data_IF_279212379437
#
_entry.id   IF_279212379437
#
_cell.length_a   1.000
_cell.length_b   1.000
_cell.length_c   1.000
_cell.angle_alpha   90.00
_cell.angle_beta   90.00
_cell.angle_gamma   90.00
#
_symmetry.space_group_name_H-M   'P 1'
#
loop_
_entity.id
_entity.type
_entity.pdbx_description
1 polymer ?
2 non-polymer ?
3 non-polymer ?
4 non-polymer ?
5 non-polymer ?
6 water ?
#
# COMPACT_ATOMS: atom_id res chain seq x y z
N UNK A 3 -6.47 12.38 -13.11
CA UNK A 3 -6.43 11.89 -11.70
C UNK A 3 -4.99 11.51 -11.29
N UNK A 4 -4.36 12.35 -10.47
CA UNK A 4 -3.02 12.06 -9.96
C UNK A 4 -3.18 11.05 -8.84
N UNK A 5 -2.33 10.03 -8.84
CA UNK A 5 -2.44 9.00 -7.81
C UNK A 5 -1.87 9.60 -6.53
N UNK A 6 -2.55 9.39 -5.41
CA UNK A 6 -2.04 9.84 -4.10
C UNK A 6 -0.75 9.13 -3.61
N UNK A 7 0.00 9.80 -2.74
CA UNK A 7 1.29 9.30 -2.27
C UNK A 7 1.21 8.12 -1.33
N UNK A 8 0.12 8.00 -0.57
CA UNK A 8 0.01 7.01 0.53
C UNK A 8 -0.88 5.87 0.14
N UNK A 9 -0.32 4.82 -0.47
CA UNK A 9 -1.19 3.76 -0.97
C UNK A 9 -2.03 3.03 0.08
N UNK A 10 -1.59 3.01 1.34
CA UNK A 10 -2.38 2.39 2.40
C UNK A 10 -3.77 3.00 2.55
N UNK A 11 -3.96 4.25 2.14
CA UNK A 11 -5.26 4.88 2.22
C UNK A 11 -6.25 4.32 1.20
N UNK A 12 -5.75 3.73 0.10
CA UNK A 12 -6.62 2.96 -0.80
C UNK A 12 -7.12 1.69 -0.09
N UNK A 13 -6.29 1.06 0.73
CA UNK A 13 -6.73 -0.07 1.54
C UNK A 13 -7.78 0.38 2.56
N UNK A 14 -7.52 1.50 3.25
CA UNK A 14 -8.49 2.06 4.19
C UNK A 14 -9.83 2.35 3.48
N UNK A 15 -9.78 2.99 2.32
CA UNK A 15 -10.98 3.30 1.57
C UNK A 15 -11.80 2.04 1.30
N UNK A 16 -11.12 0.97 0.91
CA UNK A 16 -11.83 -0.29 0.66
C UNK A 16 -12.51 -0.84 1.92
N UNK A 17 -11.84 -0.73 3.08
CA UNK A 17 -12.45 -1.10 4.36
C UNK A 17 -13.70 -0.25 4.65
N UNK A 18 -13.60 1.05 4.38
CA UNK A 18 -14.72 1.97 4.61
C UNK A 18 -15.88 1.68 3.66
N UNK A 19 -15.56 1.36 2.41
CA UNK A 19 -16.58 0.95 1.45
C UNK A 19 -17.34 -0.32 1.88
N UNK A 20 -16.65 -1.23 2.55
CA UNK A 20 -17.24 -2.49 3.00
C UNK A 20 -18.07 -2.34 4.27
N UNK A 21 -17.81 -1.30 5.05
CA UNK A 21 -18.58 -1.04 6.26
C UNK A 21 -20.03 -0.70 5.92
N UNK A 22 -20.92 -0.98 6.87
CA UNK A 22 -22.31 -0.63 6.73
C UNK A 22 -22.62 0.81 7.08
N UNK A 23 -21.67 1.51 7.69
CA UNK A 23 -21.90 2.91 8.07
C UNK A 23 -21.93 3.80 6.85
N UNK A 24 -22.64 4.93 6.95
CA UNK A 24 -22.67 5.87 5.84
C UNK A 24 -21.29 6.51 5.60
N UNK A 25 -21.13 7.02 4.39
CA UNK A 25 -19.82 7.38 3.87
C UNK A 25 -19.45 8.81 4.25
N UNK A 26 -19.09 9.00 5.52
CA UNK A 26 -18.55 10.25 6.02
C UNK A 26 -17.16 9.99 6.60
N UNK A 27 -16.18 10.78 6.15
CA UNK A 27 -14.77 10.60 6.55
C UNK A 27 -14.10 11.91 6.98
N UNK A 28 -13.31 11.83 8.06
CA UNK A 28 -12.49 12.95 8.54
C UNK A 28 -11.01 12.63 8.37
N UNK A 29 -10.29 13.55 7.74
CA UNK A 29 -8.83 13.50 7.64
C UNK A 29 -8.25 14.49 8.65
N UNK A 30 -7.59 13.94 9.67
CA UNK A 30 -6.85 14.75 10.66
C UNK A 30 -5.42 14.98 10.21
N UNK A 31 -5.18 16.16 9.64
CA UNK A 31 -3.92 16.55 9.04
C UNK A 31 -4.04 16.51 7.52
N UNK A 32 -4.94 17.31 6.95
CA UNK A 32 -5.46 17.03 5.59
C UNK A 32 -4.85 17.81 4.43
N UNK A 33 -3.98 18.77 4.71
CA UNK A 33 -3.54 19.71 3.68
C UNK A 33 -2.44 19.17 2.80
N UNK A 34 -1.85 20.05 1.99
CA UNK A 34 -0.77 19.68 1.10
C UNK A 34 -1.20 19.73 -0.36
N UNK A 35 -0.24 19.47 -1.24
CA UNK A 35 -0.40 19.58 -2.69
C UNK A 35 -1.14 18.39 -3.30
N UNK A 36 -1.41 17.36 -2.50
CA UNK A 36 -2.04 16.11 -2.99
C UNK A 36 -2.89 15.46 -1.89
N UNK A 37 -3.96 16.17 -1.44
CA UNK A 37 -4.77 15.73 -0.31
C UNK A 37 -5.49 14.39 -0.55
N UNK A 38 -5.19 13.39 0.27
CA UNK A 38 -5.82 12.08 0.04
C UNK A 38 -7.34 12.05 0.22
N UNK A 39 -7.93 13.09 0.79
CA UNK A 39 -9.40 13.16 0.81
C UNK A 39 -9.95 13.10 -0.61
N UNK A 40 -9.14 13.46 -1.61
CA UNK A 40 -9.54 13.36 -3.02
C UNK A 40 -10.07 11.96 -3.40
N UNK A 41 -9.45 10.89 -2.91
CA UNK A 41 -9.93 9.55 -3.28
C UNK A 41 -11.29 9.24 -2.64
N UNK A 42 -11.56 9.82 -1.48
CA UNK A 42 -12.85 9.61 -0.83
C UNK A 42 -13.97 10.40 -1.52
N UNK A 43 -13.72 11.67 -1.81
CA UNK A 43 -14.66 12.51 -2.56
C UNK A 43 -15.03 11.84 -3.87
N UNK A 44 -14.02 11.37 -4.58
CA UNK A 44 -14.21 10.68 -5.86
C UNK A 44 -15.07 9.42 -5.73
N UNK A 45 -15.08 8.81 -4.55
CA UNK A 45 -15.82 7.56 -4.30
C UNK A 45 -17.15 7.79 -3.56
N UNK A 46 -17.64 9.03 -3.56
CA UNK A 46 -18.97 9.33 -3.03
C UNK A 46 -19.06 9.77 -1.58
N UNK A 47 -17.92 9.97 -0.91
CA UNK A 47 -17.95 10.30 0.51
C UNK A 47 -18.26 11.75 0.75
N UNK A 48 -18.86 12.02 1.90
CA UNK A 48 -18.86 13.36 2.48
C UNK A 48 -17.58 13.49 3.30
N UNK A 49 -16.80 14.52 3.00
CA UNK A 49 -15.46 14.61 3.58
C UNK A 49 -15.33 15.82 4.49
N UNK A 50 -14.45 15.67 5.48
CA UNK A 50 -14.06 16.73 6.39
C UNK A 50 -12.56 16.62 6.58
N UNK A 51 -11.91 17.75 6.68
CA UNK A 51 -10.50 17.77 6.99
C UNK A 51 -10.15 18.85 7.99
N UNK A 52 -9.11 18.58 8.77
CA UNK A 52 -8.55 19.56 9.67
C UNK A 52 -7.09 19.74 9.30
N UNK A 53 -6.63 20.98 9.24
CA UNK A 53 -5.25 21.27 8.89
C UNK A 53 -4.80 22.52 9.65
N UNK A 54 -3.67 22.43 10.33
CA UNK A 54 -3.13 23.53 11.15
C UNK A 54 -2.39 24.58 10.33
N UNK A 55 -1.73 24.16 9.26
CA UNK A 55 -0.88 25.07 8.47
C UNK A 55 -1.67 25.82 7.41
N UNK A 56 -1.57 27.14 7.42
CA UNK A 56 -2.16 28.00 6.39
C UNK A 56 -1.60 27.66 5.01
N UNK A 57 -0.28 27.43 4.94
CA UNK A 57 0.34 27.07 3.67
C UNK A 57 -0.22 25.75 3.14
N UNK A 58 -0.31 24.74 4.01
CA UNK A 58 -0.83 23.43 3.62
C UNK A 58 -2.29 23.50 3.20
N UNK A 59 -3.04 24.36 3.87
CA UNK A 59 -4.45 24.55 3.53
C UNK A 59 -4.57 25.15 2.12
N UNK A 60 -3.74 26.17 1.85
CA UNK A 60 -3.72 26.82 0.53
C UNK A 60 -3.37 25.86 -0.62
N UNK A 61 -2.36 25.02 -0.40
CA UNK A 61 -1.97 24.01 -1.37
C UNK A 61 -3.13 23.07 -1.68
N UNK A 62 -3.84 22.61 -0.66
CA UNK A 62 -4.95 21.69 -0.86
C UNK A 62 -6.16 22.34 -1.54
N UNK A 63 -6.40 23.62 -1.28
CA UNK A 63 -7.50 24.33 -1.91
C UNK A 63 -7.21 24.58 -3.40
N UNK A 64 -5.97 24.93 -3.72
CA UNK A 64 -5.56 25.05 -5.12
C UNK A 64 -5.71 23.71 -5.87
N UNK A 65 -5.28 22.62 -5.22
CA UNK A 65 -5.47 21.28 -5.78
C UNK A 65 -6.94 21.02 -6.07
N UNK A 66 -7.77 21.28 -5.06
CA UNK A 66 -9.21 21.08 -5.14
C UNK A 66 -9.90 21.81 -6.29
N UNK A 67 -9.60 23.09 -6.44
CA UNK A 67 -10.21 23.88 -7.50
C UNK A 67 -9.65 23.48 -8.86
N UNK A 68 -8.37 23.13 -8.90
CA UNK A 68 -7.75 22.58 -10.12
C UNK A 68 -8.39 21.27 -10.55
N UNK A 69 -8.86 20.49 -9.59
CA UNK A 69 -9.46 19.18 -9.88
C UNK A 69 -10.98 19.18 -9.73
N UNK A 70 -11.54 20.34 -9.42
CA UNK A 70 -12.97 20.54 -9.55
C UNK A 70 -13.82 19.85 -8.47
N UNK A 71 -13.28 19.68 -7.27
CA UNK A 71 -14.12 19.27 -6.13
C UNK A 71 -13.88 20.07 -4.87
N UNK A 72 -14.74 19.84 -3.88
CA UNK A 72 -14.67 20.48 -2.58
C UNK A 72 -14.39 19.42 -1.50
N UNK A 73 -13.30 19.58 -0.78
CA UNK A 73 -12.86 18.61 0.23
C UNK A 73 -13.31 18.96 1.64
N UNK A 74 -13.71 20.22 1.86
CA UNK A 74 -14.24 20.65 3.15
C UNK A 74 -13.15 20.56 4.24
N UNK A 75 -11.97 21.05 3.91
CA UNK A 75 -10.85 21.11 4.84
C UNK A 75 -10.87 22.48 5.48
N UNK A 76 -10.78 22.51 6.80
CA UNK A 76 -10.73 23.78 7.52
C UNK A 76 -9.54 23.84 8.45
N UNK A 77 -9.13 25.05 8.79
CA UNK A 77 -8.05 25.27 9.74
C UNK A 77 -8.47 24.80 11.12
N UNK A 78 -7.58 24.06 11.76
CA UNK A 78 -7.83 23.56 13.10
C UNK A 78 -6.68 22.77 13.65
N UNK A 79 -6.85 22.37 14.90
CA UNK A 79 -5.87 21.61 15.65
C UNK A 79 -6.49 20.26 15.92
N UNK A 80 -5.84 19.19 15.46
CA UNK A 80 -6.36 17.83 15.61
C UNK A 80 -6.45 17.35 17.07
N UNK A 81 -5.82 18.10 17.97
CA UNK A 81 -5.94 17.84 19.40
C UNK A 81 -7.24 18.39 19.94
N UNK A 82 -7.93 19.21 19.17
CA UNK A 82 -9.19 19.79 19.59
C UNK A 82 -10.16 19.86 18.42
N UNK A 83 -10.77 18.72 18.12
CA UNK A 83 -11.61 18.59 16.94
C UNK A 83 -12.94 19.33 17.12
N UNK A 84 -13.32 20.15 16.14
CA UNK A 84 -14.54 20.94 16.29
C UNK A 84 -15.84 20.16 16.06
N UNK A 85 -15.80 18.84 16.08
CA UNK A 85 -16.96 18.02 15.74
C UNK A 85 -17.53 17.35 16.98
N UNK A 86 -18.80 16.95 16.90
CA UNK A 86 -19.52 16.36 18.04
C UNK A 86 -19.07 14.92 18.29
N UNK A 87 -19.40 14.40 19.47
CA UNK A 87 -19.15 13.00 19.80
C UNK A 87 -19.83 12.10 18.78
N UNK A 88 -19.15 11.03 18.38
CA UNK A 88 -19.75 10.02 17.50
C UNK A 88 -20.44 10.64 16.29
N UNK A 89 -19.74 11.57 15.65
CA UNK A 89 -20.25 12.25 14.47
C UNK A 89 -19.72 11.65 13.17
N UNK A 90 -18.60 10.93 13.22
CA UNK A 90 -17.94 10.45 12.01
C UNK A 90 -17.94 8.92 11.90
N UNK A 91 -18.27 8.42 10.72
CA UNK A 91 -18.16 6.99 10.46
C UNK A 91 -16.70 6.53 10.39
N UNK A 92 -15.86 7.34 9.74
CA UNK A 92 -14.48 6.96 9.48
C UNK A 92 -13.54 8.14 9.71
N UNK A 93 -12.39 7.85 10.31
CA UNK A 93 -11.39 8.89 10.58
C UNK A 93 -9.99 8.34 10.30
N UNK A 94 -9.15 9.14 9.65
CA UNK A 94 -7.74 8.78 9.54
C UNK A 94 -6.80 9.93 9.89
N UNK A 95 -5.62 9.56 10.40
CA UNK A 95 -4.50 10.47 10.56
C UNK A 95 -3.27 9.70 10.13
N UNK A 96 -2.79 9.99 8.93
CA UNK A 96 -1.77 9.20 8.25
C UNK A 96 -0.60 10.12 7.89
N UNK A 97 0.62 9.73 8.27
CA UNK A 97 1.80 10.60 8.07
C UNK A 97 1.79 11.88 8.89
N UNK A 98 1.07 11.87 10.01
CA UNK A 98 0.74 13.09 10.76
C UNK A 98 1.07 13.03 12.24
N UNK A 99 0.53 12.01 12.91
CA UNK A 99 0.56 11.88 14.37
C UNK A 99 1.96 11.93 14.97
N UNK A 100 2.91 11.35 14.27
CA UNK A 100 4.27 11.24 14.75
C UNK A 100 5.10 12.54 14.61
N UNK A 101 4.44 13.64 14.23
CA UNK A 101 5.09 14.95 14.22
C UNK A 101 4.84 15.69 15.51
N UNK A 102 4.44 14.97 16.54
CA UNK A 102 4.08 15.57 17.81
C UNK A 102 4.77 14.83 18.93
N UNK A 103 4.93 15.54 20.05
CA UNK A 103 5.25 14.92 21.32
C UNK A 103 4.15 13.92 21.70
N UNK A 104 4.53 12.92 22.49
CA UNK A 104 3.65 11.79 22.79
C UNK A 104 2.41 12.16 23.61
N UNK A 105 2.53 13.19 24.43
CA UNK A 105 1.38 13.76 25.11
C UNK A 105 0.34 14.28 24.12
N UNK A 106 0.82 14.97 23.08
CA UNK A 106 -0.05 15.47 22.01
C UNK A 106 -0.62 14.32 21.17
N UNK A 107 0.19 13.29 20.93
CA UNK A 107 -0.30 12.12 20.19
C UNK A 107 -1.51 11.56 20.91
N UNK A 108 -1.39 11.39 22.22
CA UNK A 108 -2.50 10.87 23.00
C UNK A 108 -3.75 11.75 22.88
N UNK A 109 -3.58 13.07 22.99
CA UNK A 109 -4.73 13.98 22.84
C UNK A 109 -5.41 13.79 21.48
N UNK A 110 -4.61 13.70 20.41
CA UNK A 110 -5.18 13.59 19.08
C UNK A 110 -5.94 12.28 18.93
N UNK A 111 -5.36 11.19 19.43
CA UNK A 111 -5.96 9.87 19.29
C UNK A 111 -7.23 9.80 20.12
N UNK A 112 -7.21 10.39 21.31
CA UNK A 112 -8.42 10.46 22.13
C UNK A 112 -9.53 11.20 21.37
N UNK A 113 -9.17 12.27 20.65
CA UNK A 113 -10.15 13.01 19.85
C UNK A 113 -10.73 12.20 18.69
N UNK A 114 -9.87 11.46 18.00
CA UNK A 114 -10.32 10.55 16.96
C UNK A 114 -11.35 9.55 17.53
N UNK A 115 -10.99 8.92 18.63
CA UNK A 115 -11.88 7.98 19.31
C UNK A 115 -13.21 8.63 19.70
N UNK A 116 -13.13 9.85 20.24
CA UNK A 116 -14.34 10.60 20.63
C UNK A 116 -15.29 10.84 19.45
N UNK A 117 -14.78 11.33 18.33
CA UNK A 117 -15.66 11.72 17.23
C UNK A 117 -16.16 10.52 16.42
N UNK A 118 -15.50 9.39 16.60
CA UNK A 118 -15.81 8.18 15.84
C UNK A 118 -17.12 7.57 16.36
N UNK A 119 -17.99 7.17 15.43
CA UNK A 119 -19.19 6.41 15.77
C UNK A 119 -18.84 4.99 16.26
N UNK A 120 -19.70 4.39 17.11
CA UNK A 120 -19.56 2.96 17.38
C UNK A 120 -19.59 2.19 16.06
N UNK A 121 -18.68 1.22 15.91
CA UNK A 121 -18.58 0.47 14.68
C UNK A 121 -17.74 1.17 13.61
N UNK A 122 -17.33 2.41 13.89
CA UNK A 122 -16.56 3.19 12.92
C UNK A 122 -15.12 2.74 12.88
N UNK A 123 -14.41 3.16 11.83
CA UNK A 123 -13.04 2.74 11.60
C UNK A 123 -12.09 3.91 11.73
N UNK A 124 -10.95 3.65 12.36
CA UNK A 124 -9.83 4.57 12.40
C UNK A 124 -8.62 3.97 11.67
N UNK A 125 -7.93 4.80 10.90
CA UNK A 125 -6.63 4.45 10.33
C UNK A 125 -5.59 5.47 10.79
N UNK A 126 -4.56 4.97 11.47
CA UNK A 126 -3.52 5.79 12.05
C UNK A 126 -2.21 5.07 11.85
N UNK A 127 -1.17 5.80 11.46
CA UNK A 127 0.17 5.22 11.46
C UNK A 127 1.21 6.01 12.26
N UNK A 128 2.32 5.33 12.52
CA UNK A 128 3.35 5.76 13.45
C UNK A 128 4.72 5.46 12.88
N UNK A 129 5.71 6.28 13.22
CA UNK A 129 7.12 5.94 13.08
C UNK A 129 7.52 4.96 14.17
N UNK A 130 8.30 3.96 13.80
CA UNK A 130 8.76 2.94 14.73
C UNK A 130 10.23 3.11 15.03
N UNK A 131 10.67 2.35 16.04
CA UNK A 131 12.08 2.28 16.41
C UNK A 131 12.98 1.66 15.33
N UNK A 132 12.39 1.13 14.26
CA UNK A 132 13.19 0.61 13.15
C UNK A 132 13.58 1.69 12.15
N UNK A 133 12.99 2.87 12.28
CA UNK A 133 13.35 3.99 11.43
C UNK A 133 14.78 4.44 11.69
N UNK A 134 15.50 4.72 10.60
CA UNK A 134 16.89 5.17 10.65
C UNK A 134 17.13 6.41 11.53
N UNK A 135 16.10 7.25 11.64
CA UNK A 135 16.20 8.51 12.38
C UNK A 135 15.90 8.33 13.89
N UNK A 136 15.45 7.14 14.29
CA UNK A 136 15.26 6.86 15.71
C UNK A 136 16.58 7.09 16.44
N UNK A 137 16.54 7.83 17.55
CA UNK A 137 17.75 8.15 18.31
C UNK A 137 18.70 9.17 17.67
N UNK A 138 18.28 9.83 16.60
CA UNK A 138 19.08 10.90 16.03
C UNK A 138 18.53 12.26 16.46
N UNK A 139 19.40 13.27 16.42
CA UNK A 139 19.01 14.60 16.81
C UNK A 139 18.94 14.74 18.32
N UNK A 140 18.23 15.76 18.76
CA UNK A 140 18.17 16.12 20.17
C UNK A 140 17.02 15.37 20.86
N UNK A 141 17.34 14.48 21.80
CA UNK A 141 16.31 13.75 22.54
C UNK A 141 15.62 14.67 23.55
N UNK A 142 14.30 14.80 23.46
CA UNK A 142 13.53 15.66 24.35
C UNK A 142 12.51 14.90 25.23
N UNK A 143 12.50 13.58 25.07
CA UNK A 143 11.60 12.71 25.82
C UNK A 143 11.85 11.29 25.38
N UNK A 144 11.30 10.31 26.08
CA UNK A 144 11.46 8.93 25.64
C UNK A 144 10.79 8.79 24.28
N UNK A 145 11.58 8.39 23.28
CA UNK A 145 11.13 8.33 21.90
C UNK A 145 10.70 9.63 21.24
N UNK A 146 11.22 10.76 21.72
CA UNK A 146 10.86 12.08 21.18
C UNK A 146 12.14 12.83 20.85
N UNK A 147 12.22 13.30 19.61
CA UNK A 147 13.44 13.91 19.11
C UNK A 147 13.15 15.18 18.33
N UNK A 148 14.07 16.13 18.45
CA UNK A 148 14.05 17.36 17.68
C UNK A 148 15.07 17.15 16.56
N UNK A 149 14.57 17.06 15.33
CA UNK A 149 15.39 16.67 14.18
C UNK A 149 15.26 17.78 13.13
N UNK A 150 15.96 17.69 11.99
CA UNK A 150 16.11 18.87 11.09
C UNK A 150 15.29 18.89 9.78
N UNK A 151 14.38 17.93 9.63
CA UNK A 151 13.41 17.93 8.53
C UNK A 151 12.50 19.16 8.56
N UNK A 153 16.35 21.81 6.19
CA UNK A 153 15.08 22.14 6.82
C UNK A 153 15.24 22.96 8.10
N UNK A 154 14.60 22.50 9.18
CA UNK A 154 14.68 23.18 10.49
C UNK A 154 14.23 22.25 11.63
N UNK A 155 14.35 22.71 12.88
CA UNK A 155 14.10 21.86 14.06
C UNK A 155 12.64 21.44 14.18
N UNK A 156 12.38 20.15 13.94
CA UNK A 156 11.02 19.58 13.97
C UNK A 156 10.99 18.37 14.89
N UNK A 157 9.81 18.11 15.47
CA UNK A 157 9.64 17.03 16.42
C UNK A 157 9.22 15.76 15.71
N UNK A 158 9.89 14.66 16.03
CA UNK A 158 9.45 13.32 15.65
C UNK A 158 9.34 12.42 16.89
N UNK A 159 8.20 11.73 16.99
CA UNK A 159 8.00 10.71 18.02
C UNK A 159 8.00 9.34 17.36
N UNK A 160 8.64 8.40 18.06
CA UNK A 160 8.87 7.03 17.60
C UNK A 160 8.29 6.05 18.63
N UNK A 161 7.73 4.96 18.15
CA UNK A 161 7.19 3.91 19.02
C UNK A 161 7.75 2.52 18.73
N UNK A 162 7.80 1.69 19.77
CA UNK A 162 7.91 0.24 19.58
C UNK A 162 6.52 -0.28 19.20
N UNK A 163 6.45 -1.50 18.67
CA UNK A 163 5.15 -2.08 18.35
C UNK A 163 4.32 -2.33 19.60
N UNK A 164 4.96 -2.79 20.68
CA UNK A 164 4.28 -3.00 21.95
C UNK A 164 3.65 -1.69 22.42
N UNK A 165 4.38 -0.60 22.25
CA UNK A 165 3.91 0.71 22.66
C UNK A 165 2.73 1.15 21.78
N UNK A 166 2.88 0.98 20.47
CA UNK A 166 1.81 1.35 19.53
C UNK A 166 0.51 0.60 19.80
N UNK A 167 0.62 -0.67 20.16
CA UNK A 167 -0.55 -1.50 20.40
C UNK A 167 -1.43 -0.93 21.51
N UNK A 168 -0.81 -0.28 22.49
CA UNK A 168 -1.54 0.25 23.65
C UNK A 168 -2.57 1.32 23.29
N UNK A 169 -2.33 2.04 22.19
CA UNK A 169 -3.32 3.01 21.70
C UNK A 169 -4.64 2.38 21.22
N UNK A 170 -4.60 1.11 20.86
CA UNK A 170 -5.78 0.41 20.29
C UNK A 170 -6.27 -0.71 21.17
N UNK A 171 -5.83 -0.73 22.42
CA UNK A 171 -6.07 -1.88 23.29
C UNK A 171 -7.56 -2.05 23.59
N UNK A 172 -8.32 -0.96 23.55
CA UNK A 172 -9.78 -1.00 23.72
C UNK A 172 -10.56 -0.95 22.38
N UNK A 173 -9.88 -1.24 21.26
CA UNK A 173 -10.53 -1.25 19.96
C UNK A 173 -10.25 -2.60 19.34
N UNK A 174 -10.98 -2.93 18.27
CA UNK A 174 -10.70 -4.14 17.52
C UNK A 174 -9.80 -3.80 16.33
N UNK A 175 -8.56 -4.27 16.38
CA UNK A 175 -7.61 -4.05 15.33
C UNK A 175 -7.89 -5.01 14.18
N UNK A 176 -8.35 -4.48 13.05
CA UNK A 176 -8.66 -5.29 11.87
C UNK A 176 -7.42 -5.55 11.02
N UNK A 177 -6.48 -4.62 11.05
CA UNK A 177 -5.30 -4.63 10.16
C UNK A 177 -4.17 -3.91 10.89
N UNK A 178 -3.02 -4.57 10.97
CA UNK A 178 -1.81 -4.00 11.56
C UNK A 178 -0.65 -4.43 10.67
N UNK A 179 0.10 -3.46 10.17
CA UNK A 179 1.23 -3.72 9.28
C UNK A 179 2.48 -3.04 9.77
N UNK A 180 3.48 -3.83 10.12
CA UNK A 180 4.80 -3.34 10.45
C UNK A 180 5.59 -3.31 9.16
N UNK A 181 6.17 -2.14 8.83
CA UNK A 181 6.83 -1.91 7.54
C UNK A 181 8.24 -1.36 7.75
N UNK A 182 9.20 -1.92 7.01
CA UNK A 182 10.52 -1.32 6.91
C UNK A 182 10.77 -1.02 5.45
N UNK A 183 10.89 0.26 5.16
CA UNK A 183 10.99 0.75 3.77
C UNK A 183 12.38 1.25 3.52
N UNK A 184 12.99 0.77 2.44
CA UNK A 184 14.22 1.36 1.96
C UNK A 184 13.98 1.98 0.59
N UNK A 185 14.33 3.25 0.46
CA UNK A 185 14.13 3.98 -0.77
C UNK A 185 15.18 5.08 -0.88
N UNK A 186 15.14 5.84 -1.95
CA UNK A 186 16.16 6.83 -2.25
C UNK A 186 15.64 8.20 -1.85
N UNK A 187 16.43 8.95 -1.09
CA UNK A 187 16.14 10.34 -0.79
C UNK A 187 17.44 11.10 -0.81
N UNK A 188 17.47 12.17 -1.61
CA UNK A 188 18.62 13.02 -1.75
C UNK A 188 19.86 12.25 -2.19
N UNK A 189 19.64 11.30 -3.10
CA UNK A 189 20.75 10.57 -3.70
C UNK A 189 21.29 9.42 -2.86
N UNK A 190 20.67 9.16 -1.72
CA UNK A 190 21.13 8.12 -0.78
C UNK A 190 20.00 7.18 -0.42
N UNK A 191 20.34 5.92 -0.16
CA UNK A 191 19.38 4.96 0.36
C UNK A 191 19.06 5.33 1.80
N UNK A 192 17.78 5.43 2.14
CA UNK A 192 17.35 5.67 3.52
C UNK A 192 16.46 4.51 3.96
N UNK A 193 16.34 4.32 5.28
CA UNK A 193 15.52 3.26 5.81
C UNK A 193 14.49 3.88 6.74
N UNK A 194 13.21 3.67 6.43
CA UNK A 194 12.12 4.17 7.24
C UNK A 194 11.36 3.05 7.91
N UNK A 195 10.79 3.33 9.06
CA UNK A 195 10.05 2.32 9.80
C UNK A 195 8.72 2.89 10.21
N UNK A 196 7.65 2.19 9.81
CA UNK A 196 6.29 2.59 10.15
C UNK A 196 5.50 1.41 10.58
N UNK A 197 4.48 1.66 11.40
CA UNK A 197 3.41 0.69 11.66
C UNK A 197 2.06 1.37 11.43
N UNK A 198 1.21 0.70 10.66
CA UNK A 198 -0.08 1.20 10.24
C UNK A 198 -1.18 0.34 10.89
N UNK A 199 -2.20 0.98 11.45
CA UNK A 199 -3.34 0.31 12.04
C UNK A 199 -4.63 0.71 11.35
N UNK A 200 -5.51 -0.26 11.15
CA UNK A 200 -6.92 0.02 10.92
C UNK A 200 -7.67 -0.68 12.06
N UNK A 201 -8.45 0.09 12.83
CA UNK A 201 -9.14 -0.44 13.99
C UNK A 201 -10.59 0.01 14.02
N UNK A 202 -11.44 -0.86 14.59
CA UNK A 202 -12.87 -0.61 14.69
C UNK A 202 -13.27 -0.31 16.14
N UNK A 203 -14.14 0.69 16.31
CA UNK A 203 -14.62 1.12 17.62
C UNK A 203 -15.73 0.19 18.13
N UNK A 204 -15.56 -0.31 19.35
CA UNK A 204 -16.55 -1.24 19.93
C UNK A 204 -17.83 -0.50 20.26
N UNK A 205 -18.96 -1.21 20.14
CA UNK A 205 -20.19 -0.76 20.75
C UNK A 205 -20.09 -1.10 22.24
N UNK A 206 -20.48 -0.16 23.08
CA UNK A 206 -20.34 -0.44 24.52
C UNK A 206 -21.71 -0.47 25.17
N UNK A 207 -21.87 -1.39 26.10
CA UNK A 207 -23.07 -1.41 26.91
C UNK A 207 -22.71 -1.67 28.36
N UNK A 208 -23.66 -1.38 29.24
CA UNK A 208 -23.47 -1.51 30.66
C UNK A 208 -24.45 -2.53 31.24
N UNK A 209 -23.91 -3.61 31.79
CA UNK A 209 -24.69 -4.61 32.47
C UNK A 209 -25.44 -4.04 33.70
N UNK B 2 -11.76 4.97 -10.76
CA UNK B 2 -12.20 3.80 -11.57
C UNK B 2 -13.58 3.26 -11.17
N UNK B 3 -13.88 3.31 -9.88
CA UNK B 3 -15.13 2.76 -9.35
C UNK B 3 -14.79 1.86 -8.17
N UNK B 4 -14.13 0.74 -8.48
CA UNK B 4 -13.65 -0.14 -7.42
C UNK B 4 -12.13 -0.04 -7.24
N UNK B 5 -11.77 -0.34 -6.02
CA UNK B 5 -10.43 -0.29 -5.56
C UNK B 5 -9.97 -1.71 -5.68
N UNK B 6 -8.75 -1.88 -6.15
CA UNK B 6 -8.18 -3.19 -6.24
C UNK B 6 -7.71 -3.65 -4.86
N UNK B 7 -7.45 -4.95 -4.74
CA UNK B 7 -7.08 -5.57 -3.48
C UNK B 7 -5.66 -5.28 -3.03
N UNK B 8 -4.74 -5.04 -3.96
CA UNK B 8 -3.32 -4.91 -3.60
C UNK B 8 -2.87 -3.49 -3.70
N UNK B 9 -2.94 -2.75 -2.58
CA UNK B 9 -2.63 -1.32 -2.66
C UNK B 9 -1.21 -0.92 -3.08
N UNK B 10 -0.24 -1.80 -2.93
CA UNK B 10 1.08 -1.50 -3.40
C UNK B 10 1.10 -1.22 -4.91
N UNK B 11 0.16 -1.79 -5.65
CA UNK B 11 0.15 -1.53 -7.10
C UNK B 11 -0.27 -0.11 -7.45
N UNK B 12 -0.95 0.59 -6.55
CA UNK B 12 -1.14 2.04 -6.73
C UNK B 12 0.17 2.83 -6.60
N UNK B 13 1.05 2.39 -5.70
CA UNK B 13 2.39 2.99 -5.62
C UNK B 13 3.13 2.74 -6.94
N UNK B 14 3.08 1.51 -7.43
CA UNK B 14 3.76 1.19 -8.68
C UNK B 14 3.19 2.01 -9.84
N UNK B 15 1.86 2.11 -9.93
CA UNK B 15 1.25 2.96 -10.98
C UNK B 15 1.77 4.40 -10.91
N UNK B 16 1.88 4.93 -9.70
CA UNK B 16 2.40 6.28 -9.55
C UNK B 16 3.85 6.38 -10.05
N UNK B 17 4.69 5.38 -9.74
CA UNK B 17 6.05 5.39 -10.29
C UNK B 17 6.03 5.34 -11.82
N UNK B 18 5.20 4.47 -12.38
CA UNK B 18 5.12 4.34 -13.84
C UNK B 18 4.65 5.65 -14.50
N UNK B 19 3.72 6.35 -13.85
CA UNK B 19 3.22 7.62 -14.37
C UNK B 19 4.35 8.65 -14.38
N UNK B 20 5.22 8.57 -13.37
CA UNK B 20 6.33 9.53 -13.23
C UNK B 20 7.51 9.24 -14.18
N UNK B 21 7.68 7.99 -14.55
CA UNK B 21 8.69 7.58 -15.54
C UNK B 21 8.47 8.31 -16.86
N UNK B 22 9.56 8.66 -17.54
CA UNK B 22 9.48 9.27 -18.85
C UNK B 22 9.11 8.29 -19.96
N UNK B 23 9.10 7.00 -19.67
CA UNK B 23 8.76 6.03 -20.71
C UNK B 23 7.26 6.04 -21.02
N UNK B 24 6.90 5.56 -22.19
CA UNK B 24 5.51 5.53 -22.59
C UNK B 24 4.75 4.44 -21.81
N UNK B 25 3.44 4.58 -21.78
CA UNK B 25 2.58 3.87 -20.82
C UNK B 25 2.14 2.52 -21.37
N UNK B 26 3.06 1.57 -21.34
CA UNK B 26 2.81 0.18 -21.69
C UNK B 26 3.23 -0.72 -20.51
N UNK B 27 2.32 -1.56 -20.04
CA UNK B 27 2.55 -2.36 -18.86
C UNK B 27 2.12 -3.82 -19.06
N UNK B 28 2.91 -4.74 -18.53
CA UNK B 28 2.60 -6.17 -18.52
C UNK B 28 2.40 -6.65 -17.09
N UNK B 29 1.30 -7.36 -16.89
CA UNK B 29 0.99 -8.04 -15.62
C UNK B 29 1.26 -9.53 -15.82
N UNK B 30 2.31 -10.03 -15.18
CA UNK B 30 2.62 -11.46 -15.20
C UNK B 30 1.87 -12.16 -14.09
N UNK B 31 0.77 -12.80 -14.47
CA UNK B 31 -0.19 -13.43 -13.54
C UNK B 31 -1.41 -12.55 -13.32
N UNK B 32 -2.13 -12.27 -14.40
CA UNK B 32 -3.07 -11.15 -14.46
C UNK B 32 -4.55 -11.41 -14.21
N UNK B 33 -4.95 -12.69 -14.10
CA UNK B 33 -6.36 -13.03 -13.97
C UNK B 33 -6.98 -12.77 -12.61
N UNK B 34 -8.23 -13.17 -12.47
CA UNK B 34 -8.97 -13.06 -11.20
C UNK B 34 -10.18 -12.17 -11.38
N UNK B 35 -10.97 -12.04 -10.33
CA UNK B 35 -12.22 -11.29 -10.46
C UNK B 35 -12.05 -9.78 -10.27
N UNK B 36 -10.83 -9.35 -9.94
CA UNK B 36 -10.54 -7.92 -9.74
C UNK B 36 -9.13 -7.60 -10.27
N UNK B 37 -8.94 -7.78 -11.58
CA UNK B 37 -7.60 -7.73 -12.18
C UNK B 37 -7.00 -6.35 -12.04
N UNK B 38 -5.83 -6.23 -11.42
CA UNK B 38 -5.24 -4.89 -11.23
C UNK B 38 -4.86 -4.13 -12.51
N UNK B 39 -4.78 -4.80 -13.66
CA UNK B 39 -4.57 -4.06 -14.92
C UNK B 39 -5.66 -3.00 -15.12
N UNK B 40 -6.82 -3.20 -14.49
CA UNK B 40 -7.91 -2.21 -14.52
C UNK B 40 -7.45 -0.79 -14.17
N UNK B 41 -6.59 -0.64 -13.17
CA UNK B 41 -6.19 0.72 -12.75
C UNK B 41 -5.22 1.34 -13.76
N UNK B 42 -4.47 0.50 -14.44
CA UNK B 42 -3.64 0.96 -15.55
C UNK B 42 -4.46 1.34 -16.80
N UNK B 43 -5.44 0.54 -17.19
CA UNK B 43 -6.29 0.91 -18.33
C UNK B 43 -7.03 2.21 -18.04
N UNK B 44 -7.49 2.37 -16.81
CA UNK B 44 -8.24 3.56 -16.38
C UNK B 44 -7.36 4.80 -16.43
N UNK B 45 -6.05 4.60 -16.29
CA UNK B 45 -5.10 5.70 -16.31
C UNK B 45 -4.38 5.84 -17.65
N UNK B 46 -4.95 5.29 -18.71
CA UNK B 46 -4.44 5.52 -20.07
C UNK B 46 -3.35 4.60 -20.57
N UNK B 47 -3.12 3.46 -19.93
CA UNK B 47 -2.05 2.56 -20.35
C UNK B 47 -2.53 1.64 -21.47
N UNK B 48 -1.60 1.26 -22.32
CA UNK B 48 -1.74 0.03 -23.12
C UNK B 48 -1.33 -1.13 -22.21
N UNK B 49 -2.21 -2.11 -22.05
CA UNK B 49 -1.97 -3.19 -21.09
C UNK B 49 -1.80 -4.53 -21.79
N UNK B 50 -1.04 -5.40 -21.13
CA UNK B 50 -0.89 -6.78 -21.54
C UNK B 50 -0.91 -7.62 -20.28
N UNK B 51 -1.52 -8.79 -20.36
CA UNK B 51 -1.53 -9.72 -19.22
C UNK B 51 -1.27 -11.13 -19.66
N UNK B 52 -0.64 -11.89 -18.78
CA UNK B 52 -0.43 -13.31 -18.95
C UNK B 52 -1.01 -14.04 -17.75
N UNK B 53 -1.79 -15.08 -18.01
CA UNK B 53 -2.42 -15.89 -16.98
C UNK B 53 -2.47 -17.37 -17.38
N UNK B 54 -2.03 -18.25 -16.50
CA UNK B 54 -1.97 -19.67 -16.80
C UNK B 54 -3.29 -20.42 -16.47
N UNK B 55 -4.06 -19.90 -15.52
CA UNK B 55 -5.28 -20.53 -15.06
C UNK B 55 -6.47 -20.21 -15.96
N UNK B 56 -7.14 -21.22 -16.46
CA UNK B 56 -8.37 -21.03 -17.26
C UNK B 56 -9.46 -20.31 -16.47
N UNK B 57 -9.68 -20.74 -15.22
CA UNK B 57 -10.69 -20.12 -14.39
C UNK B 57 -10.39 -18.64 -14.08
N UNK B 58 -9.14 -18.32 -13.75
CA UNK B 58 -8.77 -16.94 -13.44
C UNK B 58 -8.88 -16.04 -14.67
N UNK B 59 -8.56 -16.60 -15.82
CA UNK B 59 -8.70 -15.89 -17.08
C UNK B 59 -10.17 -15.63 -17.39
N UNK B 60 -11.02 -16.63 -17.15
CA UNK B 60 -12.45 -16.45 -17.31
C UNK B 60 -13.02 -15.39 -16.37
N UNK B 61 -12.57 -15.40 -15.11
CA UNK B 61 -13.00 -14.37 -14.16
C UNK B 61 -12.59 -12.95 -14.58
N UNK B 62 -11.39 -12.79 -15.12
CA UNK B 62 -10.93 -11.47 -15.55
C UNK B 62 -11.70 -10.98 -16.77
N UNK B 63 -12.02 -11.89 -17.69
CA UNK B 63 -12.87 -11.58 -18.84
C UNK B 63 -14.29 -11.14 -18.44
N UNK B 64 -14.89 -11.79 -17.46
CA UNK B 64 -16.22 -11.41 -16.98
C UNK B 64 -16.18 -10.00 -16.43
N UNK B 65 -15.15 -9.71 -15.63
CA UNK B 65 -14.93 -8.37 -15.07
C UNK B 65 -14.76 -7.35 -16.20
N UNK B 66 -13.97 -7.72 -17.20
CA UNK B 66 -13.75 -6.88 -18.37
C UNK B 66 -15.05 -6.49 -19.06
N UNK B 67 -15.88 -7.48 -19.35
CA UNK B 67 -17.15 -7.25 -20.00
C UNK B 67 -18.05 -6.37 -19.15
N UNK B 68 -18.22 -6.74 -17.88
CA UNK B 68 -19.05 -5.98 -16.94
C UNK B 68 -18.63 -4.50 -16.88
N UNK B 69 -17.33 -4.22 -16.98
CA UNK B 69 -16.78 -2.87 -16.90
C UNK B 69 -16.42 -2.21 -18.24
N UNK B 70 -16.68 -2.91 -19.35
CA UNK B 70 -16.44 -2.38 -20.69
C UNK B 70 -14.96 -2.07 -20.96
N UNK B 71 -14.07 -2.93 -20.46
CA UNK B 71 -12.62 -2.80 -20.68
C UNK B 71 -12.14 -3.87 -21.62
N UNK B 72 -11.08 -3.57 -22.35
CA UNK B 72 -10.20 -4.59 -22.89
C UNK B 72 -8.91 -4.52 -22.08
N UNK B 73 -8.59 -5.57 -21.34
CA UNK B 73 -7.32 -5.65 -20.61
C UNK B 73 -6.18 -6.37 -21.35
N UNK B 74 -6.49 -7.06 -22.45
CA UNK B 74 -5.50 -7.76 -23.23
C UNK B 74 -4.74 -8.85 -22.46
N UNK B 75 -5.48 -9.64 -21.70
CA UNK B 75 -4.92 -10.77 -20.98
C UNK B 75 -5.02 -12.00 -21.85
N UNK B 76 -3.90 -12.73 -21.97
CA UNK B 76 -3.83 -13.97 -22.76
C UNK B 76 -3.40 -15.11 -21.90
N UNK B 77 -3.84 -16.31 -22.25
CA UNK B 77 -3.34 -17.51 -21.63
C UNK B 77 -1.86 -17.65 -21.93
N UNK B 78 -1.09 -18.01 -20.92
CA UNK B 78 0.33 -18.23 -21.10
C UNK B 78 1.06 -18.55 -19.81
N UNK B 79 2.36 -18.78 -19.94
CA UNK B 79 3.21 -19.19 -18.84
C UNK B 79 4.23 -18.09 -18.67
N UNK B 80 4.31 -17.53 -17.46
CA UNK B 80 5.19 -16.38 -17.24
C UNK B 80 6.67 -16.76 -17.29
N UNK B 81 6.96 -18.06 -17.33
CA UNK B 81 8.34 -18.51 -17.53
C UNK B 81 8.79 -18.44 -18.95
N UNK B 82 7.84 -18.24 -19.87
CA UNK B 82 8.14 -18.11 -21.29
C UNK B 82 7.24 -17.05 -21.89
N UNK B 83 7.61 -15.80 -21.71
CA UNK B 83 6.78 -14.69 -22.18
C UNK B 83 6.81 -14.54 -23.69
N UNK B 84 5.64 -14.39 -24.34
CA UNK B 84 5.56 -14.26 -25.79
C UNK B 84 5.82 -12.82 -26.30
N UNK B 85 6.73 -12.09 -25.66
CA UNK B 85 6.99 -10.71 -26.04
C UNK B 85 8.45 -10.57 -26.42
N UNK B 86 8.76 -9.60 -27.26
CA UNK B 86 10.12 -9.38 -27.69
C UNK B 86 10.97 -8.77 -26.58
N UNK B 87 12.29 -8.91 -26.73
CA UNK B 87 13.25 -8.20 -25.88
C UNK B 87 12.93 -6.69 -25.86
N UNK B 88 13.01 -6.07 -24.68
CA UNK B 88 12.88 -4.63 -24.52
C UNK B 88 11.58 -4.08 -25.13
N UNK B 89 10.47 -4.80 -24.96
CA UNK B 89 9.18 -4.40 -25.53
C UNK B 89 8.27 -3.65 -24.54
N UNK B 90 8.52 -3.79 -23.23
CA UNK B 90 7.60 -3.23 -22.20
C UNK B 90 8.29 -2.15 -21.39
N UNK B 91 7.59 -1.05 -21.16
CA UNK B 91 8.10 -0.03 -20.28
C UNK B 91 8.05 -0.52 -18.83
N UNK B 92 6.95 -1.16 -18.45
CA UNK B 92 6.72 -1.55 -17.06
C UNK B 92 6.17 -2.97 -16.99
N UNK B 93 6.60 -3.70 -15.96
CA UNK B 93 6.19 -5.10 -15.75
C UNK B 93 6.03 -5.33 -14.26
N UNK B 94 4.95 -6.01 -13.90
CA UNK B 94 4.80 -6.42 -12.53
C UNK B 94 4.31 -7.87 -12.44
N UNK B 95 4.73 -8.52 -11.35
CA UNK B 95 4.22 -9.84 -10.97
C UNK B 95 4.05 -9.76 -9.48
N UNK B 96 2.80 -9.61 -9.07
CA UNK B 96 2.45 -9.24 -7.71
C UNK B 96 1.48 -10.25 -7.15
N UNK B 97 1.81 -10.84 -6.00
CA UNK B 97 1.01 -11.92 -5.44
C UNK B 97 1.04 -13.21 -6.22
N UNK B 98 2.10 -13.43 -6.98
CA UNK B 98 2.15 -14.46 -8.01
C UNK B 98 3.39 -15.32 -8.02
N UNK B 99 4.52 -14.64 -8.00
CA UNK B 99 5.80 -15.29 -8.33
C UNK B 99 6.16 -16.41 -7.36
N UNK B 100 5.78 -16.23 -6.10
CA UNK B 100 6.07 -17.17 -5.04
C UNK B 100 5.12 -18.41 -5.04
N UNK B 101 4.29 -18.55 -6.06
CA UNK B 101 3.51 -19.77 -6.26
C UNK B 101 4.27 -20.80 -7.08
N UNK B 102 5.59 -20.68 -7.11
CA UNK B 102 6.42 -21.53 -7.92
C UNK B 102 7.66 -21.91 -7.13
N UNK B 103 8.28 -22.97 -7.57
CA UNK B 103 9.58 -23.41 -7.07
C UNK B 103 10.63 -22.36 -7.44
N UNK B 104 11.68 -22.26 -6.64
CA UNK B 104 12.67 -21.23 -6.82
C UNK B 104 13.36 -21.23 -8.21
N UNK B 105 13.61 -22.38 -8.80
CA UNK B 105 14.14 -22.40 -10.17
C UNK B 105 13.17 -21.74 -11.16
N UNK B 106 11.86 -21.95 -10.95
CA UNK B 106 10.85 -21.34 -11.80
C UNK B 106 10.72 -19.83 -11.53
N UNK B 107 10.86 -19.44 -10.26
CA UNK B 107 10.90 -18.03 -9.91
C UNK B 107 12.01 -17.34 -10.71
N UNK B 108 13.20 -17.95 -10.75
CA UNK B 108 14.33 -17.36 -11.50
C UNK B 108 14.00 -17.24 -12.99
N UNK B 109 13.41 -18.30 -13.56
CA UNK B 109 13.00 -18.27 -14.98
C UNK B 109 12.09 -17.08 -15.25
N UNK B 110 11.09 -16.90 -14.38
CA UNK B 110 10.13 -15.84 -14.58
C UNK B 110 10.72 -14.45 -14.42
N UNK B 111 11.58 -14.26 -13.43
CA UNK B 111 12.22 -12.99 -13.24
C UNK B 111 13.18 -12.68 -14.40
N UNK B 112 13.89 -13.70 -14.88
CA UNK B 112 14.75 -13.52 -16.04
C UNK B 112 13.93 -13.05 -17.25
N UNK B 113 12.72 -13.58 -17.40
CA UNK B 113 11.83 -13.19 -18.49
C UNK B 113 11.35 -11.76 -18.34
N UNK B 114 10.99 -11.37 -17.13
CA UNK B 114 10.65 -9.96 -16.83
C UNK B 114 11.78 -9.02 -17.24
N UNK B 115 13.01 -9.36 -16.84
CA UNK B 115 14.18 -8.54 -17.15
C UNK B 115 14.39 -8.44 -18.66
N UNK B 116 14.21 -9.56 -19.35
CA UNK B 116 14.37 -9.63 -20.80
C UNK B 116 13.41 -8.68 -21.53
N UNK B 117 12.13 -8.69 -21.16
CA UNK B 117 11.15 -7.92 -21.95
C UNK B 117 11.11 -6.44 -21.57
N UNK B 118 11.71 -6.10 -20.43
CA UNK B 118 11.76 -4.72 -19.96
C UNK B 118 12.74 -3.88 -20.78
N UNK B 119 12.31 -2.68 -21.14
CA UNK B 119 13.18 -1.68 -21.78
C UNK B 119 14.27 -1.20 -20.83
N UNK B 120 15.40 -0.73 -21.38
CA UNK B 120 16.35 -0.01 -20.54
C UNK B 120 15.61 1.15 -19.85
N UNK B 121 15.81 1.32 -18.55
CA UNK B 121 15.07 2.34 -17.81
C UNK B 121 13.68 1.94 -17.38
N UNK B 122 13.27 0.73 -17.73
CA UNK B 122 11.94 0.21 -17.42
C UNK B 122 11.86 -0.18 -15.96
N UNK B 123 10.64 -0.24 -15.42
CA UNK B 123 10.45 -0.55 -14.00
C UNK B 123 9.77 -1.90 -13.84
N UNK B 124 10.27 -2.66 -12.86
CA UNK B 124 9.65 -3.91 -12.45
C UNK B 124 9.16 -3.80 -11.02
N UNK B 125 7.98 -4.34 -10.76
CA UNK B 125 7.47 -4.50 -9.40
C UNK B 125 7.18 -5.99 -9.16
N UNK B 126 7.83 -6.55 -8.16
CA UNK B 126 7.70 -7.95 -7.82
C UNK B 126 7.69 -8.08 -6.32
N UNK B 127 6.83 -8.95 -5.81
CA UNK B 127 6.88 -9.27 -4.37
C UNK B 127 6.99 -10.74 -4.04
N UNK B 128 7.39 -11.02 -2.81
CA UNK B 128 7.80 -12.36 -2.37
C UNK B 128 7.25 -12.59 -0.99
N UNK B 129 6.91 -13.84 -0.70
CA UNK B 129 6.67 -14.29 0.65
C UNK B 129 8.02 -14.39 1.34
N UNK B 130 8.05 -13.96 2.60
CA UNK B 130 9.24 -14.08 3.44
C UNK B 130 9.11 -15.15 4.51
N UNK B 131 10.23 -15.43 5.14
CA UNK B 131 10.30 -16.37 6.25
C UNK B 131 9.57 -15.85 7.49
N UNK B 132 9.12 -14.59 7.48
CA UNK B 132 8.27 -14.05 8.57
C UNK B 132 6.77 -14.40 8.42
N UNK B 133 6.38 -14.91 7.25
CA UNK B 133 5.02 -15.41 7.04
C UNK B 133 4.68 -16.60 7.97
N UNK B 134 3.48 -16.60 8.54
CA UNK B 134 2.97 -17.66 9.44
C UNK B 134 3.08 -19.07 8.82
N UNK B 135 3.02 -19.16 7.51
CA UNK B 135 2.96 -20.47 6.82
C UNK B 135 4.32 -20.95 6.33
N UNK B 136 5.35 -20.13 6.53
CA UNK B 136 6.72 -20.60 6.32
C UNK B 136 6.91 -21.87 7.15
N UNK B 137 7.47 -22.90 6.54
CA UNK B 137 7.66 -24.18 7.20
C UNK B 137 6.41 -24.94 7.60
N UNK B 138 5.27 -24.62 6.98
CA UNK B 138 4.09 -25.43 7.18
C UNK B 138 3.82 -26.17 5.87
N UNK B 139 3.03 -27.20 5.98
CA UNK B 139 2.74 -28.06 4.85
C UNK B 139 3.90 -28.99 4.51
N UNK B 140 3.95 -29.40 3.25
CA UNK B 140 4.79 -30.47 2.79
C UNK B 140 6.02 -29.90 2.15
N UNK B 141 7.18 -30.09 2.78
CA UNK B 141 8.42 -29.54 2.23
C UNK B 141 8.80 -30.30 0.98
N UNK B 142 9.01 -29.59 -0.11
CA UNK B 142 9.40 -30.19 -1.38
C UNK B 142 10.76 -29.66 -1.88
N UNK B 143 11.41 -28.80 -1.11
CA UNK B 143 12.66 -28.21 -1.52
C UNK B 143 13.03 -27.21 -0.48
N UNK B 144 14.23 -26.64 -0.59
CA UNK B 144 14.66 -25.62 0.36
C UNK B 144 13.81 -24.37 0.20
N UNK B 145 13.17 -23.95 1.29
CA UNK B 145 12.23 -22.86 1.24
C UNK B 145 11.02 -23.04 0.33
N UNK B 146 10.66 -24.29 0.00
CA UNK B 146 9.55 -24.60 -0.91
C UNK B 146 8.61 -25.60 -0.25
N UNK B 147 7.32 -25.25 -0.19
CA UNK B 147 6.31 -26.11 0.43
C UNK B 147 5.05 -26.26 -0.43
N UNK B 148 4.49 -27.45 -0.40
CA UNK B 148 3.21 -27.70 -1.02
C UNK B 148 2.20 -27.67 0.12
N UNK B 149 1.28 -26.73 0.04
CA UNK B 149 0.30 -26.48 1.10
C UNK B 149 -1.13 -26.57 0.58
N UNK B 150 -2.05 -27.05 1.41
CA UNK B 150 -3.48 -26.97 1.12
C UNK B 150 -4.00 -25.58 1.50
N UNK B 151 -4.50 -24.85 0.52
CA UNK B 151 -5.04 -23.54 0.75
C UNK B 151 -6.36 -23.41 0.01
N UNK B 152 -7.41 -23.07 0.77
CA UNK B 152 -8.77 -22.98 0.21
C UNK B 152 -9.16 -24.22 -0.58
N UNK B 153 -8.79 -25.39 -0.07
CA UNK B 153 -9.18 -26.65 -0.67
C UNK B 153 -8.34 -27.23 -1.78
N UNK B 154 -7.25 -26.54 -2.11
CA UNK B 154 -6.41 -26.88 -3.24
C UNK B 154 -4.93 -26.82 -2.88
N UNK B 155 -4.14 -27.62 -3.59
CA UNK B 155 -2.70 -27.69 -3.40
C UNK B 155 -2.06 -26.50 -4.09
N UNK B 156 -1.23 -25.78 -3.35
CA UNK B 156 -0.51 -24.64 -3.88
C UNK B 156 0.94 -24.76 -3.45
N UNK B 157 1.86 -24.44 -4.35
CA UNK B 157 3.25 -24.34 -4.00
C UNK B 157 3.48 -22.95 -3.46
N UNK B 158 4.17 -22.85 -2.33
CA UNK B 158 4.68 -21.58 -1.87
C UNK B 158 6.19 -21.67 -1.67
N UNK B 159 6.92 -20.72 -2.24
CA UNK B 159 8.33 -20.54 -1.94
C UNK B 159 8.50 -19.29 -1.10
N UNK B 160 9.47 -19.37 -0.17
CA UNK B 160 9.74 -18.33 0.82
C UNK B 160 11.20 -17.92 0.74
N UNK B 161 11.44 -16.63 0.94
CA UNK B 161 12.79 -16.09 0.87
C UNK B 161 13.11 -15.31 2.12
N UNK B 162 14.40 -15.28 2.41
CA UNK B 162 15.00 -14.32 3.31
C UNK B 162 15.20 -13.02 2.52
N UNK B 163 15.37 -11.90 3.21
CA UNK B 163 15.62 -10.64 2.54
C UNK B 163 16.95 -10.63 1.77
N UNK B 164 17.99 -11.24 2.34
CA UNK B 164 19.28 -11.38 1.65
C UNK B 164 19.07 -12.14 0.33
N UNK B 165 18.27 -13.19 0.40
CA UNK B 165 17.99 -13.99 -0.77
C UNK B 165 17.23 -13.19 -1.86
N UNK B 166 16.18 -12.47 -1.46
CA UNK B 166 15.39 -11.70 -2.41
C UNK B 166 16.21 -10.60 -3.08
N UNK B 167 17.08 -9.93 -2.29
CA UNK B 167 17.93 -8.86 -2.84
C UNK B 167 18.75 -9.36 -4.03
N UNK B 168 19.13 -10.63 -4.01
CA UNK B 168 19.98 -11.20 -5.09
C UNK B 168 19.31 -11.15 -6.46
N UNK B 169 17.98 -11.22 -6.49
CA UNK B 169 17.24 -11.08 -7.73
C UNK B 169 17.36 -9.69 -8.37
N UNK B 170 17.76 -8.69 -7.60
CA UNK B 170 17.80 -7.29 -8.07
C UNK B 170 19.18 -6.69 -8.03
N UNK B 171 20.18 -7.54 -7.83
CA UNK B 171 21.55 -7.06 -7.61
C UNK B 171 22.14 -6.36 -8.83
N UNK B 172 21.56 -6.66 -10.00
CA UNK B 172 21.90 -6.16 -11.31
C UNK B 172 20.97 -5.03 -11.79
N UNK B 173 20.09 -4.57 -10.90
CA UNK B 173 19.09 -3.54 -11.20
C UNK B 173 19.26 -2.45 -10.15
N UNK B 174 18.64 -1.31 -10.38
CA UNK B 174 18.60 -0.26 -9.35
C UNK B 174 17.28 -0.35 -8.58
N UNK B 175 17.35 -0.77 -7.33
CA UNK B 175 16.17 -0.84 -6.47
C UNK B 175 15.79 0.57 -6.02
N UNK B 176 14.63 1.02 -6.47
CA UNK B 176 14.10 2.31 -6.07
C UNK B 176 13.36 2.25 -4.74
N UNK B 177 12.71 1.11 -4.48
CA UNK B 177 11.80 0.95 -3.33
C UNK B 177 11.81 -0.50 -2.94
N UNK B 178 12.04 -0.74 -1.66
CA UNK B 178 11.94 -2.07 -1.08
C UNK B 178 11.24 -1.93 0.26
N UNK B 179 10.20 -2.75 0.48
CA UNK B 179 9.41 -2.76 1.71
C UNK B 179 9.25 -4.16 2.23
N UNK B 180 9.79 -4.38 3.42
CA UNK B 180 9.62 -5.62 4.13
C UNK B 180 8.45 -5.39 5.07
N UNK B 181 7.43 -6.24 5.00
CA UNK B 181 6.28 -6.07 5.87
C UNK B 181 5.76 -7.32 6.51
N UNK B 182 5.21 -7.13 7.69
CA UNK B 182 4.54 -8.19 8.42
C UNK B 182 3.15 -7.65 8.72
N UNK B 183 2.16 -8.33 8.17
CA UNK B 183 0.79 -7.93 8.29
C UNK B 183 0.06 -8.88 9.22
N UNK B 184 -0.73 -8.33 10.12
CA UNK B 184 -1.65 -9.10 10.94
C UNK B 184 -3.04 -8.55 10.67
N UNK B 185 -3.89 -9.39 10.08
CA UNK B 185 -5.21 -8.96 9.64
C UNK B 185 -6.23 -10.06 9.97
N UNK B 186 -7.47 -9.65 10.21
CA UNK B 186 -8.54 -10.60 10.54
C UNK B 186 -9.12 -11.13 9.23
N UNK B 187 -8.81 -12.38 8.89
CA UNK B 187 -9.41 -13.05 7.73
C UNK B 187 -10.42 -14.13 8.14
N UNK B 188 -11.68 -13.89 7.78
CA UNK B 188 -12.77 -14.82 8.03
C UNK B 188 -12.80 -15.18 9.52
N UNK B 189 -13.01 -14.16 10.35
CA UNK B 189 -13.16 -14.34 11.80
C UNK B 189 -11.88 -14.44 12.62
N UNK B 190 -10.76 -14.81 11.99
CA UNK B 190 -9.48 -15.06 12.70
C UNK B 190 -8.24 -14.30 12.17
N UNK B 191 -7.38 -13.94 13.12
CA UNK B 191 -6.11 -13.23 12.88
C UNK B 191 -5.06 -14.12 12.23
N UNK B 192 -4.47 -13.65 11.12
CA UNK B 192 -3.39 -14.32 10.40
C UNK B 192 -2.22 -13.33 10.18
N UNK B 193 -1.00 -13.86 10.23
CA UNK B 193 0.21 -13.08 10.09
C UNK B 193 0.82 -13.42 8.75
N UNK B 194 1.04 -12.42 7.92
CA UNK B 194 1.61 -12.62 6.64
C UNK B 194 2.90 -11.85 6.52
N UNK B 195 3.82 -12.41 5.74
CA UNK B 195 5.11 -11.77 5.53
C UNK B 195 5.45 -11.64 4.07
N UNK B 196 5.65 -10.40 3.62
CA UNK B 196 6.01 -10.10 2.23
C UNK B 196 7.17 -9.12 2.16
N UNK B 197 7.96 -9.20 1.10
CA UNK B 197 8.86 -8.13 0.73
C UNK B 197 8.55 -7.73 -0.73
N UNK B 198 8.34 -6.45 -0.93
CA UNK B 198 7.98 -5.84 -2.23
C UNK B 198 9.13 -5.02 -2.77
N UNK B 199 9.37 -5.13 -4.07
CA UNK B 199 10.42 -4.40 -4.74
C UNK B 199 9.85 -3.62 -5.93
N UNK B 200 10.34 -2.38 -6.09
CA UNK B 200 10.23 -1.63 -7.34
C UNK B 200 11.67 -1.32 -7.75
N UNK B 201 12.05 -1.80 -8.94
CA UNK B 201 13.41 -1.66 -9.43
C UNK B 201 13.46 -1.19 -10.90
N UNK B 202 14.54 -0.53 -11.29
CA UNK B 202 14.73 -0.01 -12.63
C UNK B 202 15.88 -0.72 -13.35
N UNK B 203 15.67 -1.03 -14.63
CA UNK B 203 16.68 -1.70 -15.43
C UNK B 203 17.76 -0.69 -15.89
N UNK B 204 19.02 -1.02 -15.62
CA UNK B 204 20.17 -0.22 -16.04
C UNK B 204 20.27 -0.16 -17.55
N UNK B 205 20.91 0.91 -18.02
CA UNK B 205 21.26 1.09 -19.42
C UNK B 205 22.71 0.66 -19.50
N UNK B 206 23.10 0.00 -20.57
CA UNK B 206 24.45 -0.58 -20.68
C UNK B 206 25.17 0.14 -21.82
N UNK B 207 26.45 0.48 -21.65
CA UNK B 207 27.26 1.01 -22.78
C UNK B 207 28.75 0.59 -22.76
N UNK B 208 29.40 0.81 -23.92
CA UNK B 208 30.80 0.40 -24.26
C UNK B 208 31.22 -0.98 -23.77
X LIG C 1 4.29 6.08 2.37
X LIG C 1 5.31 5.62 3.29
X LIG C 1 3.20 5.12 2.21
X LIG C 1 4.96 6.37 1.10
X LIG C 1 3.62 7.30 2.81
X LIG D 1 8.96 -3.90 19.29
X LIG D 1 7.81 -3.99 20.25
X LIG D 1 9.00 -5.15 18.55
X LIG D 1 10.22 -3.70 20.00
X LIG D 1 8.82 -2.81 18.30
X LIG E 1 -22.14 13.31 -0.76
X LIG E 1 -21.70 14.64 -0.44
X LIG E 1 -22.91 12.71 0.40
X LIG E 1 -22.64 11.30 0.50
X LIG E 1 -22.35 10.83 1.82
X LIG E 1 -23.61 10.67 2.66
X LIG E 1 -23.36 11.04 4.02
X LIG F 1 -10.81 22.39 -0.58
X LIG F 1 -11.74 21.65 -1.33
X LIG F 1 -11.50 23.03 0.62
X LIG F 1 -11.59 22.07 1.65
X LIG F 1 -12.88 23.57 0.25
X LIG F 1 -13.84 22.55 0.39
X LIG G 1 -0.58 18.18 10.06
X LIG G 1 0.75 18.08 9.59
X LIG G 1 -0.57 18.89 11.41
X LIG G 1 0.08 18.16 12.42
X LIG G 1 -1.99 19.15 11.90
X LIG G 1 -2.86 19.61 10.87
X LIG H 1 -1.60 -7.34 0.29
X LIG H 1 -2.78 -8.17 0.21
X LIG H 1 -0.40 -8.06 -0.20
X LIG H 1 -1.40 -7.01 1.70
X LIG H 1 -1.84 -6.18 -0.53
X LIG I 1 21.22 5.24 -4.90
X LIG I 1 21.76 5.17 -3.59
X LIG I 1 21.14 6.67 -5.39
X LIG I 1 20.82 6.68 -6.78
X LIG I 1 21.94 7.00 -7.61
X LIG I 1 21.61 6.80 -9.07
X LIG I 1 24.43 3.09 -9.64
X LIG I 1 23.99 4.23 -10.37
X LIG I 1 22.80 4.82 -9.63
X LIG I 1 22.72 6.24 -9.76
X LIG J 1 0.55 3.84 -24.88
X LIG J 1 1.52 3.67 -25.93
X LIG J 1 -0.80 4.21 -25.47
X LIG J 1 -1.83 4.19 -24.48
X LIG J 1 -3.17 4.15 -25.00
X LIG J 1 -3.43 2.89 -25.84
X LIG J 1 -4.74 2.35 -25.62
X LIG K 1 16.95 1.49 -2.06
X LIG K 1 18.21 1.61 -2.77
X LIG K 1 16.57 0.06 -1.66
X LIG K 1 17.68 -0.85 -1.53
X LIG K 1 17.36 -2.23 -1.37
X LIG K 1 18.46 -3.18 -1.90
X LIG K 1 17.94 -4.43 -2.45
X LIG L 1 -5.73 -24.57 6.14
X LIG L 1 -4.92 -23.77 6.99
X LIG L 1 -5.22 -25.99 6.07
X LIG L 1 -4.14 -26.10 5.16
X LIG L 1 -6.35 -26.97 5.77
X LIG L 1 -6.11 -28.12 6.58
X LIG M 1 -10.51 -8.42 -22.26
X LIG M 1 -10.30 -7.97 -20.95
X LIG M 1 -9.13 -8.45 -22.82
X LIG M 1 -8.94 -8.02 -24.16
X LIG M 1 -8.57 -9.80 -22.59
X LIG M 1 -8.45 -9.91 -21.19
X LIG N 1 14.86 -11.46 8.31
X LIG N 1 14.34 -10.16 8.06
X LIG N 1 15.67 -11.95 7.12
X LIG N 1 16.25 -13.20 7.42
X LIG N 1 16.82 -10.99 6.82
X LIG N 1 17.62 -11.49 5.77
X LIG O 1 1.03 0.32 2.15
X LIG O 1 2.22 0.98 1.81
X LIG O 1 1.17 -1.19 1.95
X LIG O 1 2.36 -1.69 2.54
X LIG O 1 1.17 -1.52 0.47
X LIG O 1 1.46 -2.89 0.32
X LIG P 1 -1.23 -15.35 -0.34
X LIG P 1 -2.46 -15.59 0.33
X LIG P 1 -1.00 -16.34 -1.47
X LIG P 1 -0.90 -15.68 -2.71
X LIG P 1 -2.16 -17.27 -1.68
X LIG P 1 -1.70 -18.37 -2.43
#
# INVERSE_FOLDING_TARGET
GXKTIIRQPQLYRFLKYCNESNLDKTVLDCGAGGDLPPLSIFVEDGYKTYGIEISDLQLKKAENFSRENNFKLNISKGDIRKLPFKDESMSFVYSYGTIFHMRKNDVKEAIDEIKRVLKPGGLACINFLTTKDERYNKGEKIGEGEFLQLERGEKVIHSYVSLEEADKYFKDMKVLFKEDRVVERINDGLKIKQGYVDYIAEKFSKSIL
GMKTIIRQPQLYRFLKYCNESNLDKTVLDCGAGGDLPPLSIFVEDGYKTYGIEISDLQLKKAENFSRENNFKLNISKGDIRKLPFKDESMSFVYSYGTIFHMRKNDVKEAIDEIKRVLKPGGLACINFLTTKDERYNKGEKIGEGEFLQLERGEKVIHSYVSLEEADKYFKDMKVLFKEDRVVERINDGLKIKQGYVDYIAEKFSKSIL
SO4 S O1 O2 O3 O4
SO4 S O1 O2 O3 O4
PEG C1 O1 C2 O2 C3 C4 O4
GOL C1 O1 C2 O2 C3 O3
GOL C1 O1 C2 O2 C3 O3
SO4 S O1 O2 O3 O4
PGE C1 O1 C2 O2 C3 C4 O4 C6 C5 O3
PEG C1 O1 C2 O2 C3 C4 O4
PEG C1 O1 C2 O2 C3 C4 O4
GOL C1 O1 C2 O2 C3 O3
GOL C1 O1 C2 O2 C3 O3
GOL C1 O1 C2 O2 C3 O3
GOL C1 O1 C2 O2 C3 O3
GOL C1 O1 C2 O2 C3 O3
#
